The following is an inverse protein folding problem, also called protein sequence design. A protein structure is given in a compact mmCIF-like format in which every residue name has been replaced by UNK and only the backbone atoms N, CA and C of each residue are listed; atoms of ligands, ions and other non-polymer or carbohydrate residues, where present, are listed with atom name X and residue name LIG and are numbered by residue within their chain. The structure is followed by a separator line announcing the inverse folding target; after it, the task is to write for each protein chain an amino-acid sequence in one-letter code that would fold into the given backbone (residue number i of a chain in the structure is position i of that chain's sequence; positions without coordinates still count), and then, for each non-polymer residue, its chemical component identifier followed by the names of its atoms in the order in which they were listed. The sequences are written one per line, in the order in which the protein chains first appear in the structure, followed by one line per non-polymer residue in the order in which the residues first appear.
data_IF_426807909251
#
_entry.id   IF_426807909251
#
_cell.length_a   1.000
_cell.length_b   1.000
_cell.length_c   1.000
_cell.angle_alpha   90.00
_cell.angle_beta   90.00
_cell.angle_gamma   90.00
#
_symmetry.space_group_name_H-M   'P 1'
#
loop_
_entity.id
_entity.type
_entity.pdbx_description
1 polymer ?
#
# COMPACT_ATOMS: atom_id res chain seq x y z
N UNK A 1 -14.90 -12.65 6.69
CA UNK A 1 -13.69 -13.59 7.37
C UNK A 1 -13.16 -12.35 8.06
N UNK A 2 -12.23 -11.53 7.33
CA UNK A 2 -11.55 -10.71 7.61
C UNK A 2 -12.25 -9.39 8.67
N UNK A 3 -13.18 -9.07 8.29
CA UNK A 3 -14.08 -7.99 8.92
C UNK A 3 -14.63 -9.01 10.30
N UNK A 4 -14.38 -9.82 10.33
CA UNK A 4 -14.74 -10.94 11.75
C UNK A 4 -13.19 -10.95 12.72
N UNK A 5 -12.31 -10.90 11.93
CA UNK A 5 -10.67 -11.09 12.82
C UNK A 5 -10.58 -9.13 13.27
N UNK A 6 -10.66 -8.25 12.31
CA UNK A 6 -10.53 -6.88 12.84
C UNK A 6 -12.11 -6.53 14.05
N UNK A 7 -12.48 -6.98 14.21
CA UNK A 7 -13.81 -6.83 14.72
C UNK A 7 -13.44 -7.99 16.30
N UNK A 8 -12.48 -8.84 16.12
CA UNK A 8 -12.06 -9.32 17.69
C UNK A 8 -12.67 -10.79 18.03
N UNK A 9 -13.64 -10.87 17.05
CA UNK A 9 -14.94 -12.00 17.02
C UNK A 9 -14.16 -13.35 16.66
N UNK A 10 -13.26 -13.44 15.64
CA UNK A 10 -12.37 -14.39 15.17
C UNK A 10 -11.09 -14.51 15.17
N UNK A 11 -10.55 -15.15 15.69
CA UNK A 11 -9.02 -16.11 16.36
C UNK A 11 -8.19 -16.49 15.05
N UNK A 12 -8.79 -16.62 13.89
CA UNK A 12 -7.96 -17.01 12.69
C UNK A 12 -7.37 -15.79 12.69
N UNK A 13 -5.97 -16.26 11.76
CA UNK A 13 -4.86 -15.31 11.66
C UNK A 13 -5.30 -14.53 9.97
N UNK A 14 -4.86 -13.07 10.12
CA UNK A 14 -5.50 -12.17 8.97
C UNK A 14 -4.54 -12.63 8.05
N UNK A 15 -2.98 -12.98 8.41
CA UNK A 15 -2.35 -13.41 7.07
C UNK A 15 -2.87 -14.17 5.82
N UNK A 16 -3.56 -15.26 6.44
CA UNK A 16 -4.45 -16.52 5.83
C UNK A 16 -5.62 -15.58 4.71
N UNK A 17 -6.41 -15.04 4.95
CA UNK A 17 -7.69 -14.81 4.30
C UNK A 17 -6.70 -13.44 3.78
N UNK A 18 -5.85 -12.55 4.12
CA UNK A 18 -5.18 -11.61 3.07
C UNK A 18 -4.47 -12.52 1.73
N UNK A 19 -3.98 -13.70 2.22
CA UNK A 19 -3.33 -14.26 1.05
C UNK A 19 -4.54 -14.86 0.15
N UNK A 20 -5.88 -15.34 0.60
CA UNK A 20 -7.12 -15.82 -0.17
C UNK A 20 -7.47 -14.23 -0.88
N UNK A 21 -7.59 -12.99 -0.39
CA UNK A 21 -8.19 -12.33 -0.76
C UNK A 21 -7.30 -11.83 -2.16
N UNK A 22 -5.82 -11.50 -1.57
CA UNK A 22 -4.58 -11.15 -2.76
C UNK A 22 -4.34 -11.99 -4.19
N UNK A 23 -5.29 -13.43 -3.69
CA UNK A 23 -5.31 -14.08 -5.09
C UNK A 23 -6.23 -14.05 -6.11
N UNK A 24 -7.45 -13.04 -5.21
CA UNK A 24 -8.47 -12.85 -5.80
C UNK A 24 -8.60 -11.51 -6.77
N UNK A 25 -7.96 -9.96 -5.80
CA UNK A 25 -7.66 -8.86 -6.01
C UNK A 25 -6.29 -8.27 -7.26
N UNK A 26 -5.34 -9.68 -6.86
CA UNK A 26 -3.93 -9.68 -8.02
C UNK A 26 -3.22 -8.35 -8.10
N UNK A 27 -3.58 -7.45 -7.13
CA UNK A 27 -2.71 -6.60 -7.24
C UNK A 27 -2.44 -5.96 -5.73
N UNK A 28 -1.33 -5.58 -5.47
CA UNK A 28 -0.85 -5.49 -3.95
C UNK A 28 -1.39 -4.18 -3.26
N UNK A 29 -1.04 -3.27 -4.01
CA UNK A 29 -2.08 -2.00 -3.29
C UNK A 29 -2.88 -1.82 -3.72
N UNK A 30 -4.10 -2.59 -4.08
CA UNK A 30 -5.31 -2.65 -4.04
C UNK A 30 -5.62 -3.43 -2.72
N UNK A 31 -4.80 -4.25 -2.41
CA UNK A 31 -4.94 -5.33 -1.72
C UNK A 31 -4.53 -4.62 0.02
N UNK A 32 -3.61 -3.87 -0.25
CA UNK A 32 -2.98 -2.80 1.11
C UNK A 32 -4.13 -2.06 1.44
N UNK A 33 -4.99 -1.79 0.42
CA UNK A 33 -5.97 -0.52 0.76
C UNK A 33 -7.34 -1.02 0.81
N UNK A 34 -7.61 -2.34 0.37
CA UNK A 34 -8.87 -2.96 1.02
C UNK A 34 -9.02 -3.49 2.57
N UNK A 35 -7.31 -4.18 2.80
CA UNK A 35 -7.22 -4.45 3.98
C UNK A 35 -7.61 -3.32 5.24
N UNK A 36 -6.65 -1.91 4.62
CA UNK A 36 -6.69 -1.00 5.83
C UNK A 36 -8.26 -0.53 6.22
N UNK A 37 -8.68 -0.19 4.75
CA UNK A 37 -10.12 0.01 4.93
C UNK A 37 -10.91 -0.50 5.51
N UNK A 38 -10.96 -2.01 5.74
CA UNK A 38 -11.96 -3.25 6.48
C UNK A 38 -11.69 -2.54 7.84
N UNK A 39 -10.11 -2.51 8.29
CA UNK A 39 -9.75 -2.46 9.75
C UNK A 39 -10.51 -0.78 10.00
N UNK A 40 -10.15 0.39 9.22
CA UNK A 40 -10.54 1.66 8.98
C UNK A 40 -12.42 1.48 9.81
N UNK A 41 -13.05 0.53 9.28
CA UNK A 41 -14.14 0.82 9.49
C UNK A 41 -14.53 -0.02 10.87
N UNK A 42 -14.10 -1.15 11.34
CA UNK A 42 -14.20 -2.25 11.69
C UNK A 42 -13.22 -1.83 13.40
N UNK A 43 -11.79 -1.10 13.70
CA UNK A 43 -11.07 -1.44 14.32
C UNK A 43 -10.01 -0.67 13.83
N UNK A 44 -10.56 0.92 14.21
CA UNK A 44 -9.16 1.85 13.34
C UNK A 44 -8.25 2.31 14.06
N UNK A 45 -8.14 1.65 15.31
CA UNK A 45 -7.00 1.71 16.41
C UNK A 45 -5.48 0.82 15.46
N UNK A 46 -5.80 -0.39 15.49
CA UNK A 46 -5.40 -1.79 14.92
C UNK A 46 -5.02 -1.66 13.33
N UNK A 47 -5.36 -0.05 12.62
CA UNK A 47 -5.79 -0.33 10.71
C UNK A 47 -3.66 0.13 10.53
N UNK A 48 -3.10 0.76 11.52
CA UNK A 48 -1.69 0.96 11.36
C UNK A 48 -0.93 -0.41 11.25
N UNK A 49 -1.54 -0.99 12.50
CA UNK A 49 -1.18 -2.98 12.79
C UNK A 49 -1.19 -4.18 11.45
N UNK A 50 -2.17 -3.51 10.86
CA UNK A 50 -2.51 -4.36 9.79
C UNK A 50 -1.92 -3.62 8.76
N UNK A 51 -2.00 -2.50 8.40
CA UNK A 51 -1.16 -1.73 7.36
C UNK A 51 0.50 -2.27 6.99
N UNK A 52 1.44 -2.34 8.26
CA UNK A 52 2.33 -3.07 8.27
C UNK A 52 2.56 -4.35 8.30
N UNK A 53 1.69 -5.21 9.10
CA UNK A 53 1.19 -6.81 8.29
C UNK A 53 1.44 -6.82 6.89
N UNK A 54 0.61 -6.14 6.27
CA UNK A 54 0.36 -6.36 4.35
C UNK A 54 1.48 -6.20 4.16
N UNK A 55 2.31 -4.89 4.52
CA UNK A 55 3.31 -4.35 4.19
C UNK A 55 4.67 -5.40 4.15
N UNK A 56 4.52 -6.06 5.25
CA UNK A 56 5.95 -7.20 5.73
C UNK A 56 5.50 -8.63 4.65
N UNK A 57 3.95 -8.89 4.24
CA UNK A 57 3.31 -9.57 3.22
C UNK A 57 4.10 -9.62 1.90
N UNK A 58 4.63 -8.73 1.53
CA UNK A 58 4.50 -7.60 -0.51
C UNK A 58 5.58 -8.95 -0.75
N UNK A 59 6.61 -9.63 -0.41
CA UNK A 59 7.55 -11.06 -0.74
C UNK A 59 6.32 -11.67 -1.15
N UNK A 60 5.52 -12.41 -0.13
CA UNK A 60 4.54 -13.27 -0.44
C UNK A 60 3.93 -13.41 -1.25
N UNK A 61 3.10 -11.80 -0.91
CA UNK A 61 2.00 -11.78 -1.97
C UNK A 61 2.37 -11.44 -3.62
N UNK A 62 3.65 -10.95 -3.69
CA UNK A 62 4.01 -10.94 -4.90
C UNK A 62 4.01 -12.77 -5.76
N UNK A 63 4.86 -13.46 -4.58
CA UNK A 63 5.16 -14.38 -5.08
C UNK A 63 4.28 -15.63 -5.19
N UNK A 64 3.14 -15.30 -4.14
CA UNK A 64 1.74 -15.97 -4.76
C UNK A 64 0.97 -16.03 -5.86
N UNK A 65 1.28 -14.32 -6.57
CA UNK A 65 0.42 -14.01 -7.36
C UNK A 65 1.44 -13.02 -8.05
N UNK A 66 2.18 -13.85 -9.12
CA UNK A 66 3.69 -13.16 -9.42
C UNK A 66 2.47 -11.81 -10.51
N UNK A 67 3.38 -10.74 -11.06
CA UNK A 67 2.81 -9.86 -11.41
C UNK A 67 2.57 -10.23 -13.20
N UNK A 68 1.51 -10.78 -13.54
CA UNK A 68 1.44 -10.66 -15.08
C UNK A 68 0.71 -9.83 -16.25
N UNK A 69 1.50 -9.28 -16.65
CA UNK A 69 0.71 -8.06 -17.64
C UNK A 69 -0.72 -8.30 -18.33
N UNK A 70 -0.35 -9.73 -18.53
CA UNK A 70 -2.19 -10.16 -19.38
C UNK A 70 -3.05 -9.77 -18.12
N UNK A 71 -3.24 -10.02 -16.96
CA UNK A 71 -4.18 -9.50 -16.17
C UNK A 71 -4.38 -7.86 -15.87
N UNK A 72 -3.77 -6.94 -15.94
CA UNK A 72 -3.67 -5.45 -16.00
C UNK A 72 -4.63 -5.42 -17.34
N UNK A 73 -4.47 -5.74 -18.49
CA UNK A 73 -5.16 -6.05 -19.69
C UNK A 73 -6.83 -6.45 -19.80
N UNK A 74 -6.86 -7.51 -18.81
CA UNK A 74 -8.02 -8.35 -18.33
C UNK A 74 -8.57 -7.46 -17.62
N UNK A 75 -7.92 -7.16 -16.38
CA UNK A 75 -8.52 -5.48 -15.45
C UNK A 75 -9.35 -4.28 -15.84
N UNK A 76 -8.64 -4.00 -17.27
CA UNK A 76 -8.80 -2.98 -18.14
C UNK A 76 -10.29 -3.19 -19.14
N UNK A 77 -10.07 -4.53 -19.26
CA UNK A 77 -11.50 -5.47 -19.56
C UNK A 77 -13.00 -5.54 -18.67
N UNK A 78 -12.39 -5.42 -17.81
CA UNK A 78 -13.08 -5.57 -16.39
C UNK A 78 -13.95 -4.69 -16.39
N UNK A 79 -13.10 -3.66 -16.11
CA UNK A 79 -13.67 -1.74 -15.79
C UNK A 79 -15.01 -1.73 -17.04
N UNK A 80 -15.09 -2.11 -18.19
CA UNK A 80 -16.10 -2.27 -19.38
C UNK A 80 -17.41 -3.04 -18.82
N UNK A 81 -17.79 -3.53 -17.23
CA UNK A 81 -18.48 -4.30 -17.16
C UNK A 81 -19.73 -3.41 -16.45
N UNK A 82 -20.86 -3.05 -16.27
CA UNK A 82 -21.62 -2.31 -15.65
C UNK A 82 -21.58 -3.14 -14.21
N UNK A 83 -21.23 -2.92 -12.71
CA UNK A 83 -20.65 -3.25 -11.71
C UNK A 83 -20.13 -3.89 -11.13
N UNK A 84 -18.66 -4.03 -11.69
CA UNK A 84 -17.69 -4.81 -11.22
C UNK A 84 -16.65 -2.97 -11.10
N UNK A 85 -17.16 -1.97 -11.07
CA UNK A 85 -16.50 -0.87 -10.37
C UNK A 85 -15.88 -0.44 -8.97
N UNK A 86 -15.61 -1.86 -8.21
CA UNK A 86 -14.83 -1.72 -7.32
C UNK A 86 -13.85 -1.25 -7.11
N UNK A 87 -13.34 -2.37 -8.55
CA UNK A 87 -11.39 -2.60 -8.81
C UNK A 87 -11.31 -0.89 -9.05
N UNK A 88 -11.90 -0.38 -9.83
CA UNK A 88 -11.97 1.33 -10.34
C UNK A 88 -12.02 2.20 -9.30
N UNK A 89 -13.20 2.02 -8.61
CA UNK A 89 -13.29 2.31 -7.36
C UNK A 89 -11.82 2.92 -6.32
N UNK A 90 -11.79 1.58 -6.21
CA UNK A 90 -10.63 1.52 -5.28
C UNK A 90 -9.11 2.24 -5.71
N UNK A 91 -8.38 1.91 -6.97
CA UNK A 91 -7.86 2.58 -7.76
C UNK A 91 -7.76 3.96 -8.03
N UNK A 92 -8.98 4.55 -7.88
CA UNK A 92 -9.35 6.01 -7.53
C UNK A 92 -9.20 6.54 -6.61
N UNK A 93 -9.33 5.70 -5.55
CA UNK A 93 -9.39 5.89 -4.33
C UNK A 93 -7.93 5.60 -3.65
N UNK A 94 -7.35 4.51 -3.89
CA UNK A 94 -5.64 4.58 -4.36
C UNK A 94 -4.91 5.67 -4.46
N UNK A 95 -5.30 6.20 -5.56
CA UNK A 95 -4.57 7.58 -5.68
C UNK A 95 -5.14 8.82 -5.36
N UNK A 96 -6.23 9.24 -4.52
CA UNK A 96 -6.43 10.20 -3.44
C UNK A 96 -5.95 10.13 -2.39
N UNK A 97 -6.37 8.81 -1.60
CA UNK A 97 -5.64 8.53 -0.31
C UNK A 97 -3.97 8.24 -0.20
N UNK A 98 -3.33 8.38 -1.15
CA UNK A 98 -1.79 8.48 -1.06
C UNK A 98 -1.84 10.19 -0.79
N UNK A 99 -2.85 11.30 -0.90
CA UNK A 99 -2.51 12.07 -0.22
C UNK A 99 -2.89 12.58 0.93
N UNK A 100 -3.50 11.50 1.59
CA UNK A 100 -4.25 11.67 3.01
C UNK A 100 -3.47 10.62 4.24
N UNK A 101 -3.29 9.99 3.77
CA UNK A 101 -2.29 9.05 4.53
C UNK A 101 -1.51 9.51 5.98
N UNK A 102 -1.35 9.14 6.88
CA UNK A 102 -0.28 9.92 7.53
C UNK A 102 1.38 9.23 7.30
N UNK A 103 1.83 10.31 6.13
CA UNK A 103 3.28 10.06 6.00
C UNK A 103 4.18 9.83 7.30
N UNK A 104 4.86 8.80 7.31
CA UNK A 104 6.21 8.57 8.42
C UNK A 104 6.39 9.41 8.86
N UNK A 105 6.06 10.00 10.26
CA UNK A 105 6.92 11.09 10.90
C UNK A 105 8.19 10.45 10.76
N UNK A 106 9.08 11.14 10.17
CA UNK A 106 10.64 10.60 10.04
C UNK A 106 11.18 10.60 8.40
N UNK A 107 9.86 10.49 7.48
CA UNK A 107 10.14 10.39 6.41
C UNK A 107 10.47 11.47 5.32
N UNK A 108 9.96 12.73 5.87
CA UNK A 108 10.41 13.77 5.36
C UNK A 108 11.78 14.19 5.53
N UNK A 109 11.77 14.29 7.48
CA UNK A 109 13.41 15.04 7.88
C UNK A 109 14.25 14.13 7.87
N UNK A 110 14.14 12.67 7.06
CA UNK A 110 15.08 11.90 6.27
C UNK A 110 15.41 12.48 5.02
N UNK A 111 14.37 13.06 4.24
CA UNK A 111 14.85 13.13 2.75
C UNK A 111 15.32 14.96 3.04
N UNK A 112 14.84 15.67 4.45
CA UNK A 112 15.19 16.90 4.64
C UNK A 112 16.62 17.09 4.92
N UNK A 113 17.07 15.92 6.26
CA UNK A 113 18.32 15.98 6.27
C UNK A 113 19.81 15.36 4.91
N UNK A 114 18.76 14.74 3.79
CA UNK A 114 19.50 14.37 3.18
C UNK A 114 19.76 15.03 1.92
N UNK A 115 19.32 16.19 1.95
CA UNK A 115 18.97 17.45 1.14
C UNK A 115 19.90 18.56 1.52
N UNK A 116 19.67 18.75 2.59
CA UNK A 116 21.01 20.11 4.04
C UNK A 116 22.02 19.13 3.90
N UNK A 117 22.22 17.92 3.89
CA UNK A 117 23.80 17.18 3.41
C UNK A 117 24.24 16.90 2.29
N UNK A 118 23.43 16.79 1.07
CA UNK A 118 23.84 17.10 0.14
C UNK A 118 24.21 18.45 -0.47
N UNK A 119 23.35 19.87 -0.14
CA UNK A 119 23.64 20.93 -0.27
C UNK A 119 25.28 21.24 0.28
N UNK A 120 25.46 20.90 1.49
CA UNK A 120 27.06 21.23 2.32
C UNK A 120 27.67 20.43 1.82
N UNK A 121 27.60 19.39 0.79
CA UNK A 121 28.78 18.51 0.63
C UNK A 121 29.16 19.12 -1.07
N UNK A 122 28.47 20.04 -1.17
CA UNK A 122 28.33 20.95 -2.66
C UNK A 122 28.86 21.94 -2.53
N UNK A 123 29.94 22.28 -1.25
CA UNK A 123 30.19 24.11 -1.32
C UNK A 123 31.56 24.04 -1.13
N UNK A 124 32.13 23.01 -1.69
CA UNK A 124 33.75 22.82 -1.34
C UNK A 124 34.69 22.38 -2.65
N UNK A 125 34.51 23.45 -3.71
CA UNK A 125 35.45 23.25 -4.57
C UNK A 125 34.72 24.44 -5.48
N UNK A 126 35.80 25.63 -5.18
CA UNK A 126 36.07 26.99 -6.45
C UNK A 126 36.55 27.89 -5.72
N UNK A 127 37.72 27.94 -6.11
CA UNK A 127 39.15 28.92 -6.27
C UNK A 127 40.10 29.20 -4.69
N UNK A 128 41.46 28.99 -5.24
CA UNK A 128 42.25 29.88 -6.46
C UNK A 128 43.52 29.42 -6.31
N UNK A 129 43.68 28.64 -8.17
CA UNK A 129 44.95 29.06 -8.09
C UNK A 129 44.95 29.80 -9.10
N UNK A 130 46.21 31.23 -8.93
CA UNK A 130 46.53 32.45 -9.52
C UNK A 130 47.97 32.78 -9.10
#
# INVERSE_FOLDING_TARGET
ELMAIAAEVSVSDASDFILVLHKRVRDIDLTKHCVGDLWHLVNPKEERTVWELVESMEETLTAVVPPDASIASQALGRSQVPGLRLDEALAMHVIESKRKRPVKPGAMEKIMTNWNRAQQAGGMDDGQNG
#
